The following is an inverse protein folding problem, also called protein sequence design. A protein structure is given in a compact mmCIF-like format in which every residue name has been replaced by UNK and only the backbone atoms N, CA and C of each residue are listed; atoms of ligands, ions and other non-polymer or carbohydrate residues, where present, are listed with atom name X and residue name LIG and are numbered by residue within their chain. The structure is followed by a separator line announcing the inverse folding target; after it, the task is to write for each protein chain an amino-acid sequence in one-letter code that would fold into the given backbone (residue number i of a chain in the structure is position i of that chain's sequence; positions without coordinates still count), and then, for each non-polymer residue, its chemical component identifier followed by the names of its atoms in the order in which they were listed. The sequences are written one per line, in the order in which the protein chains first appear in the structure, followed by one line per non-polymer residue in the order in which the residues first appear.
data_IF_483205968483
#
_entry.id   IF_483205968483
#
_cell.length_a   1.000
_cell.length_b   1.000
_cell.length_c   1.000
_cell.angle_alpha   90.00
_cell.angle_beta   90.00
_cell.angle_gamma   90.00
#
_symmetry.space_group_name_H-M   'P 1'
#
loop_
_entity.id
_entity.type
_entity.pdbx_description
1 polymer ?
#
# COMPACT_ATOMS: atom_id res chain seq x y z
N UNK A 1 30.44 31.27 3.20
CA UNK A 1 30.27 30.72 4.13
C UNK A 1 28.36 30.68 4.38
N UNK A 2 28.38 29.97 4.65
CA UNK A 2 27.05 29.44 4.15
C UNK A 2 26.61 28.29 6.07
N UNK A 3 25.92 28.67 6.64
CA UNK A 3 26.01 28.65 8.20
C UNK A 3 25.63 27.00 8.37
N UNK A 4 26.10 25.98 9.36
CA UNK A 4 26.28 24.44 9.54
C UNK A 4 24.70 24.63 9.90
N UNK A 5 24.01 25.00 9.62
CA UNK A 5 22.49 24.91 9.73
C UNK A 5 21.68 26.37 9.05
N UNK A 6 20.68 25.54 8.00
CA UNK A 6 20.78 26.64 7.11
C UNK A 6 20.05 26.02 5.72
N UNK A 7 18.95 27.19 5.87
CA UNK A 7 17.69 26.62 4.57
C UNK A 7 18.65 27.84 3.16
N UNK A 8 18.91 26.85 2.06
CA UNK A 8 19.00 27.65 1.24
C UNK A 8 18.21 29.13 0.53
N UNK A 9 19.04 30.08 0.09
CA UNK A 9 18.05 31.36 -0.27
C UNK A 9 16.93 31.54 -0.73
N UNK A 10 16.45 30.04 -1.51
CA UNK A 10 15.61 29.79 -2.64
C UNK A 10 14.55 29.00 -1.78
N UNK A 11 15.01 28.39 -0.20
CA UNK A 11 14.28 27.69 0.26
C UNK A 11 14.36 25.89 -0.49
N UNK A 12 14.77 25.89 -1.65
CA UNK A 12 15.03 24.03 -1.87
C UNK A 12 15.51 23.51 -1.12
N UNK A 13 16.73 23.65 -0.69
CA UNK A 13 17.43 23.08 -0.03
C UNK A 13 17.87 23.25 1.40
N UNK A 14 17.30 22.26 2.49
CA UNK A 14 17.41 22.31 3.97
C UNK A 14 18.21 21.26 4.31
N UNK A 15 19.68 21.95 5.09
CA UNK A 15 20.29 21.60 5.55
C UNK A 15 20.14 21.07 7.05
N UNK A 16 19.72 20.10 7.61
CA UNK A 16 19.03 19.41 8.74
C UNK A 16 20.50 19.20 9.98
N UNK A 17 20.06 19.98 11.23
CA UNK A 17 21.14 19.68 12.37
C UNK A 17 21.37 18.48 12.42
N UNK A 18 21.19 17.53 11.49
CA UNK A 18 21.22 15.77 12.07
C UNK A 18 21.88 15.36 11.25
N UNK A 19 22.69 14.14 12.27
CA UNK A 19 23.95 13.70 11.66
C UNK A 19 23.38 11.97 11.42
N UNK A 20 23.34 11.45 10.39
CA UNK A 20 23.05 9.88 10.60
C UNK A 20 24.78 9.41 10.40
N UNK A 21 25.48 7.93 11.32
CA UNK A 21 25.85 7.38 11.52
C UNK A 21 25.40 5.46 11.76
N UNK A 22 26.08 4.75 11.34
CA UNK A 22 26.26 3.41 11.24
C UNK A 22 24.61 2.89 10.76
N UNK A 23 24.77 2.92 9.91
CA UNK A 23 23.76 2.47 8.78
C UNK A 23 24.20 1.61 7.27
N UNK A 24 23.08 0.57 7.09
CA UNK A 24 23.60 -0.61 6.11
C UNK A 24 23.44 0.03 4.60
N UNK A 25 24.09 -0.10 3.80
CA UNK A 25 24.15 0.31 2.41
C UNK A 25 23.10 -0.22 1.72
N UNK A 26 22.05 0.01 1.23
CA UNK A 26 21.23 -0.70 0.37
C UNK A 26 22.21 -1.82 -0.45
N UNK A 27 21.56 -3.19 -0.30
CA UNK A 27 22.25 -4.40 -1.54
C UNK A 27 23.48 -4.73 -1.22
N UNK A 28 24.12 -4.46 0.38
CA UNK A 28 25.26 -4.94 0.51
C UNK A 28 24.72 -5.22 1.56
N UNK A 29 26.01 -5.94 2.90
CA UNK A 29 26.30 -5.97 3.83
C UNK A 29 27.26 -4.54 4.51
N UNK A 30 28.06 -4.06 3.49
CA UNK A 30 28.64 -2.88 3.83
C UNK A 30 27.69 -2.17 4.88
N UNK A 31 28.57 -1.90 5.94
CA UNK A 31 27.96 -1.09 7.33
C UNK A 31 29.26 0.45 7.13
N UNK A 32 28.56 1.11 7.10
CA UNK A 32 28.86 2.76 7.21
C UNK A 32 28.81 3.29 8.13
N UNK A 33 30.03 3.29 8.82
CA UNK A 33 29.96 4.09 10.77
C UNK A 33 30.25 5.30 10.47
N UNK A 34 30.79 5.75 9.42
CA UNK A 34 30.75 7.38 9.07
C UNK A 34 30.06 8.15 9.34
N UNK A 35 30.45 9.67 9.69
CA UNK A 35 28.93 10.65 10.20
C UNK A 35 28.62 11.62 9.01
N UNK A 36 27.63 11.26 8.53
CA UNK A 36 27.33 12.23 7.21
C UNK A 36 25.68 13.47 7.87
N UNK A 37 25.80 14.65 7.37
CA UNK A 37 25.16 15.24 7.41
C UNK A 37 23.54 15.35 6.74
N UNK A 38 22.57 15.37 7.08
CA UNK A 38 21.34 14.79 6.33
C UNK A 38 20.67 15.87 5.60
N UNK A 39 20.58 16.02 4.49
CA UNK A 39 20.24 17.29 3.49
C UNK A 39 19.48 17.03 2.96
N UNK A 40 17.59 17.55 3.29
CA UNK A 40 16.77 17.81 2.27
C UNK A 40 16.61 18.52 1.33
N UNK A 41 16.25 18.15 0.05
CA UNK A 41 16.04 18.85 -1.06
C UNK A 41 14.33 18.52 -1.40
N UNK A 42 13.89 20.14 -1.25
CA UNK A 42 12.23 20.01 -1.63
C UNK A 42 12.19 20.03 -3.12
N UNK A 43 12.63 20.74 -3.98
CA UNK A 43 12.65 21.21 -5.50
C UNK A 43 13.62 20.58 -6.18
N UNK A 44 13.67 19.80 -7.32
CA UNK A 44 14.61 19.30 -7.92
C UNK A 44 15.61 20.64 -8.45
N UNK A 45 16.81 20.44 -8.18
CA UNK A 45 17.86 21.33 -7.85
C UNK A 45 18.97 20.52 -8.77
N UNK A 46 19.76 21.42 -9.90
CA UNK A 46 20.76 20.66 -10.53
C UNK A 46 20.68 19.32 -10.78
N UNK A 47 19.82 19.10 -11.04
CA UNK A 47 19.67 17.54 -11.63
C UNK A 47 19.47 16.37 -10.06
N UNK A 48 19.30 16.99 -8.78
CA UNK A 48 19.04 16.27 -7.66
C UNK A 48 18.04 16.09 -7.30
N UNK A 49 17.12 15.22 -7.23
CA UNK A 49 15.50 15.23 -7.30
C UNK A 49 14.81 15.37 -5.62
N UNK A 50 14.26 15.85 -5.31
CA UNK A 50 13.16 15.87 -4.37
C UNK A 50 13.73 14.93 -3.22
N UNK A 51 14.25 14.87 -2.08
CA UNK A 51 15.20 13.41 -1.19
C UNK A 51 15.55 13.71 -0.14
N UNK A 52 15.54 12.98 0.73
CA UNK A 52 16.89 13.07 1.68
C UNK A 52 18.14 12.36 1.06
N UNK A 53 19.15 12.82 1.52
CA UNK A 53 20.37 12.91 1.17
C UNK A 53 21.12 12.66 2.36
N UNK A 54 22.56 11.93 2.31
CA UNK A 54 23.85 11.88 3.23
C UNK A 54 25.22 12.60 2.60
N UNK A 55 25.33 13.60 3.16
CA UNK A 55 26.24 14.69 2.77
C UNK A 55 27.59 14.31 3.38
N UNK A 56 28.82 14.32 2.85
CA UNK A 56 29.92 14.10 3.99
C UNK A 56 30.57 15.68 4.17
N UNK A 57 29.88 15.87 5.36
CA UNK A 57 30.87 17.00 6.23
C UNK A 57 31.86 17.49 5.96
N UNK A 58 33.11 16.61 5.25
CA UNK A 58 34.25 17.06 5.06
C UNK A 58 34.38 17.77 3.20
N UNK A 59 33.77 17.09 2.10
CA UNK A 59 33.92 17.15 1.08
C UNK A 59 32.78 17.81 0.88
N UNK A 60 31.71 17.88 0.80
CA UNK A 60 30.20 18.57 0.92
C UNK A 60 29.49 17.74 -0.08
N UNK A 61 29.99 16.69 -0.61
CA UNK A 61 29.39 16.08 -1.92
C UNK A 61 28.63 15.00 -1.34
N UNK A 62 27.14 14.46 -2.20
CA UNK A 62 26.05 13.73 -2.06
C UNK A 62 26.51 12.39 -1.84
N UNK A 63 26.48 11.71 -0.90
CA UNK A 63 26.92 10.28 -1.15
C UNK A 63 26.28 9.04 -1.36
N UNK A 64 25.02 9.04 -0.18
CA UNK A 64 23.59 8.45 -0.62
C UNK A 64 22.17 8.98 -0.54
N UNK A 65 21.80 8.23 -0.74
CA UNK A 65 20.17 9.14 -1.21
C UNK A 65 19.33 7.76 -0.05
N UNK A 66 18.69 8.70 0.92
CA UNK A 66 18.04 7.74 1.82
C UNK A 66 16.63 7.60 1.70
N UNK A 67 16.43 6.58 0.60
CA UNK A 67 15.13 6.25 0.14
C UNK A 67 14.11 4.97 0.89
N UNK A 68 12.75 5.70 1.03
CA UNK A 68 11.69 4.88 2.03
C UNK A 68 11.88 3.23 1.29
N UNK A 69 11.60 2.34 2.44
CA UNK A 69 11.85 1.09 2.39
C UNK A 69 9.73 0.73 1.68
N UNK A 70 9.11 1.56 2.06
CA UNK A 70 7.30 1.99 1.50
C UNK A 70 8.01 2.61 0.05
N UNK A 71 7.52 2.89 -1.17
CA UNK A 71 7.12 3.12 -2.27
C UNK A 71 8.82 4.04 -2.31
N UNK A 72 10.05 3.31 -2.25
CA UNK A 72 10.71 3.93 -2.96
C UNK A 72 10.86 4.03 -4.00
N UNK A 73 11.92 4.59 -4.54
CA UNK A 73 12.20 4.99 -5.76
C UNK A 73 13.39 4.31 -6.84
N UNK A 74 14.35 3.73 -5.67
CA UNK A 74 15.71 3.00 -5.84
C UNK A 74 15.35 1.54 -6.00
N UNK A 75 15.04 0.93 -6.80
CA UNK A 75 15.04 -0.46 -7.52
C UNK A 75 15.94 -1.23 -7.80
N UNK A 76 17.27 -0.68 -8.08
CA UNK A 76 18.12 -1.37 -8.13
C UNK A 76 19.62 -0.79 -8.01
N UNK A 77 20.54 -1.25 -7.48
CA UNK A 77 21.88 -0.76 -6.55
C UNK A 77 23.03 -1.98 -7.15
N UNK A 78 23.80 -1.35 -7.80
CA UNK A 78 25.31 -2.20 -8.29
C UNK A 78 24.72 -3.79 -8.71
N UNK A 79 24.02 -3.44 -9.63
CA UNK A 79 22.94 -4.55 -10.36
C UNK A 79 22.50 -5.49 -9.45
N UNK A 80 21.78 -5.25 -8.13
CA UNK A 80 21.32 -5.82 -6.68
C UNK A 80 19.93 -5.42 -7.39
N UNK A 81 18.80 -5.79 -7.44
CA UNK A 81 17.21 -5.51 -7.32
C UNK A 81 16.84 -5.68 -5.77
N UNK A 82 16.31 -4.38 -5.58
CA UNK A 82 16.12 -4.00 -4.14
C UNK A 82 14.35 -4.60 -4.51
N UNK A 83 14.04 -5.08 -3.58
CA UNK A 83 12.52 -5.32 -3.06
C UNK A 83 12.53 -4.46 -1.62
N UNK A 84 11.13 -3.43 -2.62
CA UNK A 84 10.90 -2.92 -1.96
C UNK A 84 9.42 -2.97 -1.80
N UNK A 85 8.61 -2.48 -1.05
CA UNK A 85 7.02 -2.63 -0.64
C UNK A 85 6.04 -1.78 -1.06
N UNK A 86 5.55 -1.59 -2.28
CA UNK A 86 4.90 -0.62 -2.75
C UNK A 86 3.42 -0.95 -2.29
N UNK A 87 2.81 0.51 -1.53
CA UNK A 87 1.81 0.78 -0.87
C UNK A 87 1.17 2.00 -1.51
N UNK A 88 0.68 2.02 -2.72
CA UNK A 88 -0.46 3.07 -2.76
C UNK A 88 -0.91 4.32 -2.18
N UNK A 89 -1.92 3.32 -0.56
CA UNK A 89 -2.24 4.20 -0.23
C UNK A 89 -1.42 4.97 0.91
N UNK A 90 -0.11 4.21 1.57
CA UNK A 90 0.89 4.83 2.30
C UNK A 90 1.71 5.91 1.20
N UNK A 91 2.08 5.67 0.31
CA UNK A 91 2.40 6.99 -0.42
C UNK A 91 1.96 8.04 -1.08
N UNK A 92 0.35 7.65 -0.33
CA UNK A 92 -0.31 8.72 -1.11
C UNK A 92 -0.40 9.88 0.39
N UNK A 93 -0.35 9.25 2.19
CA UNK A 93 -0.33 9.65 2.65
C UNK A 93 1.15 10.33 3.06
N UNK A 94 1.97 9.64 2.73
CA UNK A 94 3.07 10.45 2.94
C UNK A 94 3.26 11.92 1.87
N UNK A 95 2.63 11.72 0.86
CA UNK A 95 2.10 13.11 -0.05
C UNK A 95 2.04 13.89 0.37
N UNK A 96 0.78 13.49 1.07
CA UNK A 96 -0.15 14.87 1.94
C UNK A 96 0.25 15.06 3.08
N UNK A 97 1.22 14.35 4.05
CA UNK A 97 1.93 14.78 5.24
C UNK A 97 3.10 15.56 4.40
N UNK A 98 3.71 15.00 4.08
CA UNK A 98 5.18 16.25 3.38
C UNK A 98 4.17 17.77 2.85
N UNK A 99 3.29 17.66 1.98
CA UNK A 99 3.05 18.32 1.42
C UNK A 99 2.75 19.67 2.58
N UNK A 100 1.72 19.01 3.57
CA UNK A 100 1.31 20.02 4.89
C UNK A 100 2.42 20.50 5.56
N UNK A 101 3.21 19.45 5.82
CA UNK A 101 4.57 19.91 6.57
C UNK A 101 5.55 21.03 6.02
N UNK A 102 5.69 21.09 4.37
CA UNK A 102 6.34 21.74 3.35
C UNK A 102 5.77 23.24 2.96
N UNK A 103 4.12 22.67 3.43
CA UNK A 103 3.63 24.32 3.20
C UNK A 103 3.46 24.23 1.40
N UNK A 104 4.02 23.79 0.62
CA UNK A 104 4.12 23.00 -0.77
C UNK A 104 2.83 22.24 -1.14
N UNK A 105 1.44 22.56 -0.51
CA UNK A 105 0.63 21.07 -1.00
C UNK A 105 -0.25 22.26 -2.46
N UNK A 106 -0.67 21.29 -3.57
CA UNK A 106 -0.93 22.50 -4.55
C UNK A 106 -2.73 22.31 -3.93
N UNK A 107 -2.97 23.32 -3.43
CA UNK A 107 -4.46 23.65 -3.07
C UNK A 107 -5.31 23.73 -4.20
N UNK A 108 -4.88 23.69 -4.83
CA UNK A 108 -5.90 24.25 -6.11
C UNK A 108 -5.84 22.55 -6.65
N UNK A 109 -5.80 21.65 -6.79
CA UNK A 109 -5.95 20.40 -6.69
C UNK A 109 -6.86 19.50 -5.60
N UNK A 110 -6.46 20.43 -4.44
CA UNK A 110 -7.66 19.74 -3.37
C UNK A 110 -8.66 20.53 -3.37
N UNK A 111 -8.75 21.53 -3.75
CA UNK A 111 -10.33 22.37 -4.35
C UNK A 111 -11.33 21.66 -5.01
N UNK A 112 -10.74 21.19 -6.28
CA UNK A 112 -11.12 20.73 -7.39
C UNK A 112 -11.72 19.42 -6.79
N UNK A 113 -10.26 18.69 -6.09
CA UNK A 113 -11.28 17.42 -5.47
C UNK A 113 -12.65 17.51 -4.63
N UNK A 114 -12.41 18.88 -3.57
CA UNK A 114 -14.00 19.14 -2.93
C UNK A 114 -14.81 18.90 -3.64
N UNK A 115 -14.90 19.92 -5.39
CA UNK A 115 -15.58 20.52 -5.45
C UNK A 115 -16.25 19.29 -6.49
N UNK A 116 -15.33 18.40 -6.79
CA UNK A 116 -15.82 16.97 -7.79
C UNK A 116 -16.57 15.91 -6.63
N UNK A 117 -16.04 16.04 -5.55
CA UNK A 117 -16.72 15.34 -4.59
C UNK A 117 -18.32 15.65 -4.00
N UNK A 118 -18.44 16.66 -3.89
CA UNK A 118 -19.55 17.28 -4.27
C UNK A 118 -20.59 17.91 -5.35
N UNK A 119 -20.09 17.57 -6.34
CA UNK A 119 -20.77 17.07 -7.75
C UNK A 119 -21.57 15.41 -7.85
N UNK A 120 -20.70 14.72 -7.20
CA UNK A 120 -20.96 12.91 -7.30
C UNK A 120 -22.06 13.36 -6.29
N UNK A 121 -21.50 14.07 -4.99
CA UNK A 121 -22.52 14.06 -3.36
C UNK A 121 -24.29 14.43 -4.10
N UNK A 122 -24.41 15.60 -5.42
CA UNK A 122 -25.59 16.06 -5.60
C UNK A 122 -26.19 14.92 -6.70
N UNK A 123 -25.55 13.71 -7.39
CA UNK A 123 -26.31 13.05 -8.29
C UNK A 123 -26.58 11.87 -7.50
N UNK A 124 -26.39 11.84 -5.92
CA UNK A 124 -26.99 10.94 -4.99
C UNK A 124 -25.97 9.60 -4.93
N UNK A 125 -24.82 9.69 -5.26
CA UNK A 125 -23.72 8.58 -5.39
C UNK A 125 -22.93 8.62 -4.60
N UNK A 126 -22.46 8.27 -3.83
CA UNK A 126 -21.76 8.47 -2.20
C UNK A 126 -19.79 8.27 -2.96
N UNK A 127 -19.46 9.87 -2.84
CA UNK A 127 -18.23 10.23 -3.35
C UNK A 127 -17.25 9.15 -3.24
N UNK A 128 -17.27 8.59 -1.84
CA UNK A 128 -16.12 7.75 -1.31
C UNK A 128 -15.45 6.47 -2.25
N UNK A 129 -16.93 5.75 -2.30
CA UNK A 129 -16.40 4.87 -3.49
C UNK A 129 -15.88 4.82 -4.82
N UNK A 130 -16.27 6.35 -5.31
CA UNK A 130 -16.23 6.47 -6.66
C UNK A 130 -14.44 6.97 -6.51
N UNK A 131 -13.82 8.01 -5.46
CA UNK A 131 -12.58 8.50 -5.28
C UNK A 131 -11.47 6.65 -5.19
N UNK A 132 -12.45 6.17 -4.28
CA UNK A 132 -11.72 4.36 -4.26
C UNK A 132 -11.64 3.99 -5.42
N UNK A 133 -12.35 3.62 -6.57
CA UNK A 133 -12.40 2.93 -7.51
C UNK A 133 -11.41 3.78 -9.03
N UNK A 134 -11.32 5.02 -8.33
CA UNK A 134 -10.19 5.71 -9.81
C UNK A 134 -8.90 5.57 -9.31
N UNK A 135 -8.07 5.34 -8.27
CA UNK A 135 -7.17 5.08 -7.79
C UNK A 135 -6.33 3.80 -8.10
N UNK A 136 -7.31 2.71 -7.85
CA UNK A 136 -6.79 1.18 -7.71
C UNK A 136 -7.10 0.74 -9.37
N UNK A 137 -5.82 -0.02 -9.03
CA UNK A 137 -6.11 -1.04 -11.00
C UNK A 137 -7.52 -1.71 -10.67
N UNK A 138 -7.47 -2.18 -12.20
CA UNK A 138 -9.23 -2.45 -12.57
C UNK A 138 -9.08 -3.65 -12.39
N UNK A 139 -7.51 -4.71 -11.84
CA UNK A 139 -7.94 -6.17 -11.28
C UNK A 139 -8.39 -6.55 -10.36
N UNK A 140 -8.24 -4.92 -9.02
CA UNK A 140 -8.14 -5.04 -7.72
C UNK A 140 -9.61 -4.66 -7.52
N UNK A 141 -9.96 -3.98 -8.68
CA UNK A 141 -11.73 -3.37 -8.81
C UNK A 141 -12.63 -4.33 -9.01
N UNK A 142 -12.33 -5.14 -10.05
CA UNK A 142 -13.28 -6.33 -10.61
C UNK A 142 -13.30 -6.93 -9.30
N UNK A 143 -12.39 -7.42 -8.17
CA UNK A 143 -12.68 -7.75 -7.15
C UNK A 143 -13.81 -7.36 -6.19
N UNK A 144 -13.46 -6.26 -6.16
CA UNK A 144 -14.27 -5.42 -5.03
C UNK A 144 -16.11 -5.38 -5.83
N UNK A 145 -15.94 -5.29 -6.94
CA UNK A 145 -17.32 -5.80 -7.73
C UNK A 145 -17.90 -6.21 -7.49
N UNK A 146 -17.21 -7.70 -8.18
CA UNK A 146 -18.10 -9.21 -7.75
C UNK A 146 -18.16 -8.67 -6.24
N UNK A 147 -17.83 -8.54 -5.19
CA UNK A 147 -17.94 -8.51 -3.59
C UNK A 147 -19.23 -7.71 -3.82
N UNK A 148 -19.52 -7.04 -4.35
CA UNK A 148 -20.73 -5.81 -4.55
C UNK A 148 -22.06 -7.00 -5.13
N UNK A 149 -21.87 -7.12 -5.95
CA UNK A 149 -22.59 -7.95 -6.53
C UNK A 149 -23.17 -9.45 -5.66
N UNK A 150 -22.39 -10.12 -4.80
CA UNK A 150 -22.94 -10.86 -4.02
C UNK A 150 -23.88 -10.30 -2.94
N UNK A 151 -22.73 -8.55 -2.27
CA UNK A 151 -23.89 -7.90 -1.31
C UNK A 151 -25.36 -7.53 -1.73
N UNK A 152 -25.08 -7.36 -3.37
CA UNK A 152 -26.44 -6.79 -4.01
C UNK A 152 -27.76 -7.79 -4.15
N UNK A 153 -27.15 -9.19 -4.18
CA UNK A 153 -28.13 -10.56 -4.18
C UNK A 153 -28.45 -10.83 -2.83
N UNK A 154 -27.64 -10.12 -1.82
CA UNK A 154 -28.00 -10.74 -0.29
C UNK A 154 -29.47 -10.26 0.05
N UNK A 155 -29.01 -8.82 -0.41
CA UNK A 155 -30.01 -7.60 -0.19
C UNK A 155 -31.18 -7.80 -0.56
N UNK A 156 -31.46 -8.26 -1.58
CA UNK A 156 -32.51 -8.34 -3.00
C UNK A 156 -33.55 -9.51 -2.44
N UNK A 157 -32.29 -10.80 -1.92
CA UNK A 157 -33.35 -11.86 -1.03
C UNK A 157 -33.87 -11.33 0.48
N UNK A 158 -32.83 -10.47 1.10
CA UNK A 158 -33.33 -9.79 2.55
C UNK A 158 -34.89 -9.21 2.58
N UNK A 159 -35.12 -8.60 1.55
CA UNK A 159 -36.20 -7.56 0.54
C UNK A 159 -37.65 -8.48 0.26
N UNK A 160 -37.01 -9.45 -0.22
CA UNK A 160 -38.16 -10.63 -0.05
C UNK A 160 -38.46 -11.17 1.42
N UNK A 161 -37.83 -11.39 2.09
CA UNK A 161 -37.82 -11.96 3.41
C UNK A 161 -38.21 -11.26 4.58
N UNK A 162 -38.42 -9.90 4.35
CA UNK A 162 -39.31 -8.83 5.15
C UNK A 162 -37.33 -8.62 6.28
N UNK A 163 -36.96 -8.57 5.68
CA UNK A 163 -35.42 -8.45 6.73
C UNK A 163 -35.43 -7.07 6.59
N UNK A 164 -34.80 -6.30 8.15
CA UNK A 164 -34.31 -4.97 8.17
C UNK A 164 -32.76 -5.05 7.43
N UNK A 165 -32.09 -3.60 7.37
CA UNK A 165 -30.64 -3.74 6.76
C UNK A 165 -30.25 -3.98 7.97
N UNK A 166 -30.87 -3.42 9.46
CA UNK A 166 -29.84 -3.62 10.32
C UNK A 166 -29.62 -5.03 10.80
N UNK A 167 -30.11 -5.86 10.33
CA UNK A 167 -30.20 -7.38 10.20
C UNK A 167 -29.09 -8.30 9.75
N UNK A 168 -29.23 -7.59 8.70
CA UNK A 168 -27.89 -7.69 7.49
C UNK A 168 -26.67 -7.35 7.71
N UNK A 169 -26.22 -6.01 8.44
CA UNK A 169 -25.04 -5.55 8.60
C UNK A 169 -24.73 -6.31 9.81
N UNK A 170 -25.77 -6.73 10.92
CA UNK A 170 -25.31 -7.70 12.00
C UNK A 170 -25.07 -9.08 11.63
N UNK A 171 -26.08 -9.13 10.66
CA UNK A 171 -25.94 -10.96 10.07
C UNK A 171 -24.63 -11.51 9.84
N UNK A 172 -25.26 -13.21 9.78
CA UNK A 172 -24.03 -14.05 9.57
C UNK A 172 -23.08 -13.76 8.28
N UNK A 173 -23.25 -12.97 7.03
CA UNK A 173 -22.61 -12.75 5.99
C UNK A 173 -21.74 -11.48 6.34
N UNK A 174 -21.87 -10.75 7.06
CA UNK A 174 -20.72 -9.74 7.61
C UNK A 174 -19.98 -10.58 8.57
N UNK A 175 -20.11 -11.03 9.68
CA UNK A 175 -19.15 -11.82 10.38
C UNK A 175 -17.97 -12.73 9.60
N UNK A 176 -18.92 -13.72 8.93
CA UNK A 176 -18.17 -14.45 7.84
C UNK A 176 -17.13 -13.66 7.20
N UNK A 177 -17.46 -12.92 6.33
CA UNK A 177 -16.59 -11.96 5.63
C UNK A 177 -15.67 -11.18 5.89
N UNK A 178 -15.67 -11.10 7.41
CA UNK A 178 -14.60 -10.46 8.58
C UNK A 178 -13.86 -11.24 9.15
N UNK A 179 -14.52 -12.76 9.18
CA UNK A 179 -13.63 -13.53 9.69
C UNK A 179 -12.99 -14.43 8.25
N UNK A 180 -13.07 -14.37 6.69
CA UNK A 180 -12.52 -14.61 5.80
C UNK A 180 -11.40 -13.73 6.03
N UNK A 181 -11.40 -12.48 5.71
CA UNK A 181 -10.59 -11.26 5.62
C UNK A 181 -9.56 -11.37 7.10
N UNK A 182 -9.77 -11.91 8.20
CA UNK A 182 -8.68 -11.78 9.71
C UNK A 182 -8.03 -12.79 9.12
N UNK A 183 -8.90 -14.24 8.84
CA UNK A 183 -7.94 -15.21 8.42
C UNK A 183 -7.02 -15.53 7.48
N UNK A 184 -7.30 -14.59 6.76
CA UNK A 184 -6.50 -14.19 5.42
C UNK A 184 -5.36 -13.99 5.49
N UNK A 185 -5.71 -12.85 6.65
CA UNK A 185 -4.35 -11.76 6.99
C UNK A 185 -3.44 -12.44 7.95
N UNK A 186 -4.40 -13.06 9.27
CA UNK A 186 -3.26 -13.90 9.94
C UNK A 186 -2.23 -15.06 8.79
N UNK A 187 -3.20 -15.63 8.35
CA UNK A 187 -1.97 -16.74 7.46
C UNK A 187 -1.39 -16.08 6.98
N UNK A 188 -1.37 -14.80 6.17
CA UNK A 188 -0.26 -14.09 5.03
C UNK A 188 0.75 -13.79 6.29
N UNK A 189 0.50 -13.53 7.55
CA UNK A 189 1.58 -12.87 8.51
C UNK A 189 1.96 -14.48 8.79
N UNK A 190 1.53 -15.31 9.04
CA UNK A 190 2.49 -16.84 9.42
C UNK A 190 3.41 -17.39 8.24
N UNK A 191 2.79 -17.32 6.75
CA UNK A 191 3.80 -17.78 5.92
C UNK A 191 4.82 -16.76 5.81
N UNK A 192 4.79 -15.43 6.10
CA UNK A 192 5.57 -14.12 5.74
C UNK A 192 6.97 -14.13 6.76
N UNK A 193 6.28 -14.98 8.56
CA UNK A 193 7.36 -14.97 9.31
C UNK A 193 8.01 -16.55 8.99
N UNK A 194 7.44 -16.85 8.25
CA UNK A 194 8.42 -17.97 7.96
C UNK A 194 9.18 -18.28 6.88
N UNK A 195 8.59 -17.76 5.74
CA UNK A 195 9.81 -16.99 4.71
C UNK A 195 11.10 -15.99 5.04
N UNK A 196 10.51 -15.23 6.21
CA UNK A 196 11.64 -14.14 7.15
C UNK A 196 12.57 -15.44 7.89
N UNK A 197 12.03 -16.49 8.66
CA UNK A 197 13.11 -17.53 9.41
C UNK A 197 13.65 -18.00 8.81
N UNK A 198 13.35 -18.77 7.28
CA UNK A 198 13.83 -19.69 6.76
C UNK A 198 14.38 -19.06 5.36
N UNK A 199 14.92 -17.49 4.85
CA UNK A 199 15.39 -16.62 4.18
C UNK A 199 14.90 -16.91 2.31
N UNK A 200 13.74 -17.99 2.26
CA UNK A 200 13.04 -17.74 1.41
C UNK A 200 11.58 -18.34 1.22
N UNK A 201 10.72 -17.87 0.31
CA UNK A 201 9.30 -18.25 0.47
C UNK A 201 9.15 -19.84 -0.56
N UNK A 202 10.16 -19.94 -0.94
CA UNK A 202 10.50 -21.46 -1.86
C UNK A 202 10.37 -22.64 -1.08
N UNK A 203 11.33 -22.43 0.03
CA UNK A 203 11.33 -23.89 1.34
C UNK A 203 9.96 -23.91 1.54
N UNK A 204 9.25 -23.21 1.71
CA UNK A 204 7.76 -22.94 2.06
C UNK A 204 7.10 -24.20 1.11
N UNK A 205 7.17 -23.60 -0.35
CA UNK A 205 6.11 -24.28 -1.28
C UNK A 205 6.95 -25.74 -1.98
N UNK A 206 8.40 -26.06 -1.38
CA UNK A 206 8.72 -26.93 -1.95
C UNK A 206 8.63 -27.92 -0.69
N UNK A 207 8.66 -27.59 0.68
CA UNK A 207 7.97 -28.67 2.16
C UNK A 207 6.92 -29.07 1.92
N UNK A 208 6.19 -28.18 1.44
CA UNK A 208 4.62 -28.42 1.55
C UNK A 208 4.25 -28.92 0.55
N UNK A 209 4.74 -29.34 -0.58
CA UNK A 209 4.62 -30.15 -1.83
C UNK A 209 3.04 -29.66 -2.22
N UNK A 210 2.37 -28.65 -2.19
CA UNK A 210 0.95 -28.61 -2.74
C UNK A 210 0.99 -28.15 -4.24
N UNK A 211 2.33 -27.57 -4.43
CA UNK A 211 2.66 -26.66 -5.67
C UNK A 211 2.90 -27.66 -6.82
N UNK A 212 3.47 -28.87 -6.51
CA UNK A 212 4.00 -30.05 -6.94
C UNK A 212 2.71 -31.07 -7.27
N UNK A 213 1.75 -31.23 -6.14
CA UNK A 213 0.95 -32.05 -6.28
C UNK A 213 -0.37 -31.71 -7.19
N UNK A 214 -0.38 -30.47 -7.24
CA UNK A 214 -1.38 -29.27 -7.73
C UNK A 214 -1.03 -29.09 -9.18
N UNK A 215 -0.02 -29.52 -9.33
CA UNK A 215 0.66 -28.58 -10.69
C UNK A 215 0.41 -27.90 -11.54
N UNK A 216 0.06 -27.78 -12.64
CA UNK A 216 -0.36 -27.05 -13.75
C UNK A 216 -2.04 -26.76 -12.93
N UNK A 217 -3.04 -26.98 -12.09
CA UNK A 217 -4.11 -26.36 -11.73
C UNK A 217 -4.05 -25.62 -10.38
N UNK A 218 -2.46 -25.14 -10.04
CA UNK A 218 -2.45 -24.26 -8.96
C UNK A 218 -2.17 -22.87 -9.95
N UNK A 219 -1.71 -23.04 -10.90
CA UNK A 219 -1.49 -21.84 -12.13
C UNK A 219 -2.51 -21.66 -12.97
N UNK A 220 -3.46 -22.48 -12.91
CA UNK A 220 -4.79 -22.43 -13.85
C UNK A 220 -5.65 -20.94 -13.27
N UNK A 221 -6.12 -20.08 -14.51
CA UNK A 221 -7.04 -18.94 -13.89
C UNK A 221 -8.21 -19.67 -13.59
N UNK A 222 -8.22 -20.58 -14.43
CA UNK A 222 -9.99 -21.30 -13.79
C UNK A 222 -10.05 -22.06 -12.65
N UNK A 223 -9.05 -22.69 -12.45
CA UNK A 223 -9.14 -22.72 -10.74
C UNK A 223 -9.18 -21.86 -9.91
N UNK A 224 -8.52 -20.64 -9.83
CA UNK A 224 -8.45 -19.42 -9.28
C UNK A 224 -10.05 -18.99 -9.34
N UNK A 225 -11.26 -19.14 -10.48
CA UNK A 225 -11.88 -18.61 -10.71
C UNK A 225 -13.37 -19.67 -9.67
N UNK A 226 -12.87 -20.82 -10.26
CA UNK A 226 -14.06 -21.57 -9.43
C UNK A 226 -13.57 -21.52 -8.20
N UNK A 227 -12.51 -21.38 -6.93
CA UNK A 227 -12.41 -21.06 -5.86
C UNK A 227 -13.16 -19.65 -5.23
N UNK A 228 -12.96 -18.34 -6.07
CA UNK A 228 -13.58 -17.76 -5.80
C UNK A 228 -14.90 -17.28 -6.14
N UNK A 229 -15.64 -18.38 -6.99
CA UNK A 229 -17.06 -18.08 -7.21
C UNK A 229 -17.59 -19.11 -6.09
N UNK A 230 -16.88 -20.25 -5.42
CA UNK A 230 -17.22 -21.12 -4.76
C UNK A 230 -17.06 -20.25 -3.50
N UNK A 231 -16.59 -19.58 -3.19
CA UNK A 231 -16.22 -18.23 -1.96
C UNK A 231 -16.95 -17.51 -1.80
N UNK A 232 -17.56 -16.67 -3.05
CA UNK A 232 -19.18 -15.71 -3.50
C UNK A 232 -20.27 -16.78 -3.17
N UNK A 233 -20.72 -17.46 -3.73
CA UNK A 233 -21.60 -18.73 -3.53
C UNK A 233 -21.46 -19.21 -2.23
N UNK A 234 -20.45 -19.57 -1.27
CA UNK A 234 -21.31 -19.64 0.29
C UNK A 234 -21.03 -18.82 0.77
N UNK A 235 -20.48 -17.22 0.65
CA UNK A 235 -20.31 -16.01 1.40
C UNK A 235 -22.59 -15.51 1.05
N UNK A 236 -22.59 -15.54 -0.42
CA UNK A 236 -24.22 -15.79 -0.31
C UNK A 236 -24.96 -17.04 -0.07
N UNK A 237 -24.66 -17.79 0.54
CA UNK A 237 -25.46 -19.02 1.13
C UNK A 237 -25.45 -18.45 2.85
N UNK A 238 -24.38 -18.58 3.49
CA UNK A 238 -24.39 -17.80 4.57
C UNK A 238 -25.25 -16.14 4.51
N UNK A 239 -24.98 -15.57 4.02
CA UNK A 239 -25.68 -14.12 4.17
C UNK A 239 -27.31 -13.98 3.99
N UNK A 240 -27.38 -15.27 3.29
CA UNK A 240 -28.71 -15.40 3.22
C UNK A 240 -29.82 -15.93 4.10
N UNK A 241 -29.02 -16.76 5.27
CA UNK A 241 -29.69 -17.54 6.07
C UNK A 241 -29.87 -16.40 6.88
N UNK A 242 -30.92 -16.66 7.80
CA UNK A 242 -31.50 -15.86 8.99
C UNK A 242 -31.09 -16.47 10.22
N UNK A 243 -30.58 -15.33 10.62
CA UNK A 243 -29.84 -15.35 12.32
C UNK A 243 -30.73 -15.94 12.89
N UNK A 244 -30.59 -17.34 13.71
CA UNK A 244 -31.53 -17.84 14.62
C UNK A 244 -31.91 -16.63 15.69
#
# INVERSE_FOLDING_TARGET
MAPAAGRSPDGSVLVLDQTMSGFRVAGGETFDTTRYQVVRVYTATNGVPPGKYLVDPATREIRYVVDPGIGGRVREYEGRRLTRLDSPKATLMAFIADGILTHRLPWALVLIGVFLAIAIELTGVQSLPVAVGVYLPITTSAGMFAGGIVRWLVERRARSDNRSLADIESGPGVLFSSGLIAGGAIGGIVIAAIAGAKGSADWLADHVGLHHALGGLAQSSVVALVIFALLGFLLYRIGARRAP
#
